data_IF_442489140730
#
_entry.id   IF_442489140730
#
_cell.length_a   1.000
_cell.length_b   1.000
_cell.length_c   1.000
_cell.angle_alpha   90.00
_cell.angle_beta   90.00
_cell.angle_gamma   90.00
#
_symmetry.space_group_name_H-M   'P 1'
#
loop_
_entity.id
_entity.type
_entity.pdbx_description
1 polymer ?
#
# COMPACT_ATOMS: atom_id res chain seq x y z
N UNK A 1 -33.95 50.91 -42.05
CA UNK A 1 -34.71 49.42 -42.32
C UNK A 1 -33.79 48.14 -41.72
N UNK A 2 -34.73 47.85 -40.77
CA UNK A 2 -34.33 47.13 -39.41
C UNK A 2 -33.87 45.65 -39.88
N UNK A 3 -32.80 45.05 -39.76
CA UNK A 3 -32.87 43.82 -39.82
C UNK A 3 -32.43 42.92 -38.35
N UNK A 4 -33.37 42.24 -38.37
CA UNK A 4 -33.90 41.66 -37.24
C UNK A 4 -32.83 40.30 -36.95
N UNK A 5 -31.46 40.02 -36.28
CA UNK A 5 -31.11 38.79 -36.10
C UNK A 5 -32.23 37.91 -35.40
N UNK A 6 -32.50 36.74 -35.97
CA UNK A 6 -33.18 36.02 -35.23
C UNK A 6 -32.57 34.66 -34.47
N UNK A 7 -32.19 34.53 -33.15
CA UNK A 7 -31.20 33.65 -32.72
C UNK A 7 -32.76 32.70 -32.25
N UNK A 8 -33.41 31.69 -33.43
CA UNK A 8 -33.83 30.45 -32.61
C UNK A 8 -33.25 29.55 -33.82
N UNK A 9 -32.11 28.22 -33.27
CA UNK A 9 -31.97 27.11 -33.43
C UNK A 9 -31.14 26.60 -32.08
N UNK A 10 -31.54 26.64 -30.92
CA UNK A 10 -30.63 25.71 -30.19
C UNK A 10 -32.01 25.01 -29.37
N UNK A 11 -33.36 25.61 -29.36
CA UNK A 11 -33.81 24.87 -28.49
C UNK A 11 -35.10 23.49 -28.88
N UNK A 12 -34.97 23.41 -29.82
CA UNK A 12 -35.65 22.57 -30.87
C UNK A 12 -35.25 21.02 -30.50
N UNK A 13 -33.96 20.77 -30.66
CA UNK A 13 -33.48 19.68 -30.49
C UNK A 13 -33.48 18.90 -29.31
N UNK A 14 -33.90 19.30 -28.07
CA UNK A 14 -33.36 19.41 -26.43
C UNK A 14 -34.95 18.21 -26.23
N UNK A 15 -36.12 19.18 -27.29
CA UNK A 15 -37.56 18.21 -26.68
C UNK A 15 -38.01 17.11 -27.71
N UNK A 16 -37.27 16.74 -28.42
CA UNK A 16 -37.51 15.90 -29.18
C UNK A 16 -36.81 14.66 -28.56
N UNK A 17 -36.52 14.62 -27.91
CA UNK A 17 -35.43 13.05 -27.05
C UNK A 17 -36.63 12.69 -25.67
N UNK A 18 -37.51 13.16 -25.26
CA UNK A 18 -38.64 13.05 -23.94
C UNK A 18 -39.05 12.00 -24.46
N UNK A 19 -40.14 11.33 -25.44
CA UNK A 19 -41.23 10.47 -25.92
C UNK A 19 -40.37 9.18 -26.41
N UNK A 20 -39.62 8.95 -26.42
CA UNK A 20 -39.32 7.59 -27.03
C UNK A 20 -38.57 6.17 -26.08
N UNK A 21 -38.68 5.64 -25.98
CA UNK A 21 -39.02 4.45 -25.02
C UNK A 21 -36.96 4.10 -24.90
N UNK A 22 -36.59 3.83 -23.72
CA UNK A 22 -35.25 3.62 -23.30
C UNK A 22 -34.75 2.62 -24.73
N UNK A 23 -33.94 3.27 -25.65
CA UNK A 23 -33.03 2.03 -26.46
C UNK A 23 -31.69 1.56 -25.79
N UNK A 24 -31.39 0.64 -24.95
CA UNK A 24 -30.08 0.09 -24.68
C UNK A 24 -29.23 0.09 -25.84
N UNK A 25 -28.01 1.07 -25.73
CA UNK A 25 -26.81 1.20 -26.30
C UNK A 25 -25.99 2.93 -26.01
N UNK A 26 -24.60 2.28 -26.17
CA UNK A 26 -23.98 3.29 -26.15
C UNK A 26 -23.70 4.39 -27.44
N UNK A 27 -24.22 5.27 -27.78
CA UNK A 27 -23.59 5.97 -28.40
C UNK A 27 -22.73 7.01 -28.49
N UNK A 28 -21.83 7.44 -29.38
CA UNK A 28 -21.13 8.87 -29.52
C UNK A 28 -21.63 9.94 -30.39
N UNK A 29 -21.56 11.13 -30.43
CA UNK A 29 -21.26 11.88 -31.03
C UNK A 29 -19.94 12.54 -31.83
N UNK A 30 -19.95 12.36 -32.78
CA UNK A 30 -18.61 12.68 -33.71
C UNK A 30 -19.24 13.80 -34.41
N UNK A 31 -18.18 14.66 -34.53
CA UNK A 31 -18.21 16.22 -35.28
C UNK A 31 -17.27 15.47 -36.40
N UNK A 32 -17.75 15.53 -37.78
CA UNK A 32 -16.86 15.35 -38.85
C UNK A 32 -16.94 16.45 -40.03
N UNK A 33 -16.12 16.96 -41.14
CA UNK A 33 -16.58 17.43 -41.97
C UNK A 33 -16.08 17.12 -42.84
N UNK A 34 -17.13 16.87 -44.26
CA UNK A 34 -17.57 16.15 -45.17
C UNK A 34 -17.92 17.07 -46.28
N UNK A 35 -17.05 17.94 -47.08
CA UNK A 35 -16.89 18.68 -48.60
C UNK A 35 -17.19 19.79 -48.00
N UNK A 36 -16.49 20.68 -46.23
CA UNK A 36 -16.45 21.58 -46.29
C UNK A 36 -17.78 22.20 -45.21
N UNK A 37 -18.99 21.48 -44.91
CA UNK A 37 -19.69 21.08 -44.05
C UNK A 37 -19.78 20.33 -42.85
N UNK A 38 -19.93 20.98 -41.94
CA UNK A 38 -19.53 20.20 -40.36
C UNK A 38 -21.03 19.63 -40.42
N UNK A 39 -21.31 18.60 -39.90
CA UNK A 39 -22.07 17.36 -39.59
C UNK A 39 -21.78 16.60 -38.33
N UNK A 40 -22.83 16.58 -37.78
CA UNK A 40 -23.02 15.73 -35.84
C UNK A 40 -23.28 14.79 -36.76
N UNK A 41 -22.55 13.13 -36.22
CA UNK A 41 -23.06 11.98 -37.03
C UNK A 41 -23.13 11.03 -35.02
N UNK A 42 -24.06 10.38 -35.23
CA UNK A 42 -24.45 9.54 -33.73
C UNK A 42 -23.95 8.06 -34.78
N UNK A 43 -22.69 7.87 -33.84
CA UNK A 43 -22.26 6.22 -34.08
C UNK A 43 -22.64 5.51 -33.24
N UNK A 44 -23.02 4.31 -33.19
CA UNK A 44 -23.74 3.06 -32.24
C UNK A 44 -22.26 2.52 -32.22
N UNK A 45 -21.94 2.41 -30.70
CA UNK A 45 -20.29 1.67 -30.73
C UNK A 45 -20.37 0.38 -30.65
N UNK A 46 -19.54 -0.28 -31.17
CA UNK A 46 -19.92 -1.90 -30.96
C UNK A 46 -19.80 -2.40 -29.38
N UNK A 47 -20.67 -3.50 -29.27
CA UNK A 47 -21.36 -4.14 -28.58
C UNK A 47 -19.96 -4.67 -27.06
N UNK A 48 -18.74 -4.96 -27.84
CA UNK A 48 -17.85 -5.24 -27.33
C UNK A 48 -16.72 -4.17 -26.64
N UNK A 49 -16.91 -2.74 -27.12
CA UNK A 49 -15.93 -1.82 -26.36
C UNK A 49 -16.62 -1.14 -25.16
N UNK A 50 -16.92 -1.59 -24.31
CA UNK A 50 -17.51 -0.62 -23.10
C UNK A 50 -16.69 -1.05 -22.22
N UNK A 51 -15.37 -0.39 -22.07
CA UNK A 51 -14.28 -0.06 -20.71
C UNK A 51 -15.51 0.40 -19.71
N UNK A 52 -15.90 -0.33 -18.50
CA UNK A 52 -16.57 0.28 -17.73
C UNK A 52 -15.80 1.72 -17.15
N UNK A 53 -16.36 2.88 -17.56
CA UNK A 53 -16.05 4.07 -16.73
C UNK A 53 -16.26 4.06 -15.15
N UNK A 54 -15.20 3.56 -14.34
CA UNK A 54 -15.77 3.29 -12.82
C UNK A 54 -14.93 4.50 -12.29
N UNK A 55 -16.29 5.65 -11.97
CA UNK A 55 -16.10 6.52 -10.80
C UNK A 55 -15.81 5.83 -9.66
N UNK A 56 -14.95 6.25 -8.82
CA UNK A 56 -14.57 5.54 -7.70
C UNK A 56 -16.06 5.89 -6.55
N UNK A 57 -16.67 6.85 -6.81
CA UNK A 57 -18.05 7.29 -6.16
C UNK A 57 -18.97 5.69 -5.85
N UNK A 58 -19.06 5.68 -6.97
CA UNK A 58 -19.72 4.17 -6.90
C UNK A 58 -19.46 2.84 -6.14
N UNK A 59 -18.68 2.64 -5.66
CA UNK A 59 -17.61 1.78 -4.59
C UNK A 59 -18.05 2.08 -3.26
N UNK A 60 -18.41 2.58 -2.83
CA UNK A 60 -18.86 3.07 -1.30
C UNK A 60 -19.73 3.44 -1.12
N UNK A 61 -20.78 3.56 -1.59
CA UNK A 61 -22.19 3.62 -0.73
C UNK A 61 -21.76 5.20 0.23
N UNK A 62 -21.74 6.18 -0.53
CA UNK A 62 -22.29 7.62 0.30
C UNK A 62 -23.23 8.21 -0.33
N UNK A 63 -23.98 8.62 0.37
CA UNK A 63 -25.04 9.78 -0.11
C UNK A 63 -24.90 11.22 -0.65
N UNK A 64 -25.45 11.39 -1.82
CA UNK A 64 -25.59 12.91 -2.04
C UNK A 64 -25.93 13.79 -0.95
N UNK A 65 -25.57 14.93 -0.69
CA UNK A 65 -25.77 16.50 -0.21
C UNK A 65 -26.42 16.69 0.89
N UNK A 66 -26.24 17.31 2.04
CA UNK A 66 -27.06 17.93 2.95
C UNK A 66 -27.72 17.63 4.25
N UNK A 67 -27.08 17.33 5.37
CA UNK A 67 -28.00 17.85 6.73
C UNK A 67 -27.16 18.27 7.84
N UNK A 68 -26.95 18.92 8.51
CA UNK A 68 -26.36 19.47 9.71
C UNK A 68 -25.55 18.21 10.62
N UNK A 69 -24.54 18.77 11.09
CA UNK A 69 -24.13 18.15 12.23
C UNK A 69 -24.57 18.59 14.02
N UNK A 70 -24.55 17.57 14.19
CA UNK A 70 -24.70 17.61 15.84
C UNK A 70 -24.71 16.07 16.48
N UNK A 71 -23.98 15.49 17.82
CA UNK A 71 -23.29 14.35 18.18
C UNK A 71 -23.65 13.46 18.65
N UNK A 72 -23.54 12.16 18.63
CA UNK A 72 -24.31 10.69 19.32
C UNK A 72 -23.57 9.77 18.93
N UNK A 73 -22.68 9.36 19.67
CA UNK A 73 -22.54 7.58 19.63
C UNK A 73 -21.35 7.05 20.44
N UNK A 74 -21.14 6.43 21.52
CA UNK A 74 -20.76 6.11 22.56
C UNK A 74 -19.46 5.58 22.17
N UNK A 75 -18.28 5.07 22.91
CA UNK A 75 -16.85 4.65 22.49
C UNK A 75 -17.48 3.10 23.46
N UNK A 76 -18.23 2.94 23.77
CA UNK A 76 -18.37 1.45 24.26
C UNK A 76 -18.95 0.32 23.53
N UNK A 77 -19.22 0.24 22.53
CA UNK A 77 -19.73 -0.31 21.78
C UNK A 77 -17.94 -1.06 20.66
N UNK A 78 -17.29 -0.25 20.79
CA UNK A 78 -16.08 -0.50 19.85
C UNK A 78 -15.34 -1.80 20.03
N UNK A 79 -14.86 -1.58 21.94
CA UNK A 79 -14.60 -3.19 22.27
C UNK A 79 -15.46 -4.32 22.32
N UNK A 80 -16.43 -4.24 21.81
CA UNK A 80 -16.93 -5.75 21.98
C UNK A 80 -16.88 -6.17 20.74
N UNK A 81 -16.84 -5.68 19.65
CA UNK A 81 -16.68 -6.33 18.23
C UNK A 81 -15.44 -6.48 17.43
N UNK A 82 -14.13 -6.12 18.33
CA UNK A 82 -12.87 -6.65 17.85
C UNK A 82 -12.71 -7.53 18.64
N UNK A 83 -12.84 -7.80 20.17
CA UNK A 83 -12.91 -9.31 20.51
C UNK A 83 -13.50 -10.27 20.15
N UNK A 84 -15.33 -10.40 19.24
CA UNK A 84 -15.71 -11.50 18.99
C UNK A 84 -15.29 -11.18 17.52
N UNK A 85 -14.32 -10.41 16.37
CA UNK A 85 -13.48 -10.94 15.19
C UNK A 85 -12.68 -11.34 15.97
N UNK A 86 -11.65 -11.31 16.54
CA UNK A 86 -10.03 -11.65 17.29
C UNK A 86 -10.74 -13.43 17.61
N UNK A 87 -11.32 -13.27 18.65
CA UNK A 87 -12.24 -14.79 19.09
C UNK A 87 -12.34 -15.85 17.37
N UNK A 88 -12.99 -15.12 16.72
CA UNK A 88 -13.61 -16.01 15.24
C UNK A 88 -11.83 -16.51 14.46
N UNK A 89 -11.01 -15.79 14.77
CA UNK A 89 -9.41 -16.21 14.26
C UNK A 89 -8.71 -17.11 15.03
N UNK A 90 -9.23 -17.37 16.25
CA UNK A 90 -8.12 -18.16 17.28
C UNK A 90 -9.33 -19.77 17.31
N UNK A 91 -10.43 -19.55 16.62
CA UNK A 91 -10.51 -21.10 16.50
C UNK A 91 -10.49 -21.87 15.27
N UNK A 92 -9.01 -21.33 14.69
CA UNK A 92 -8.91 -22.00 13.74
C UNK A 92 -8.27 -23.03 13.69
N UNK A 93 -8.69 -24.56 13.74
CA UNK A 93 -8.09 -25.77 13.94
C UNK A 93 -7.35 -26.61 12.20
N UNK A 94 -6.44 -26.56 12.25
CA UNK A 94 -5.70 -26.85 10.78
C UNK A 94 -6.73 -28.30 10.36
N UNK A 95 -7.20 -28.35 9.23
CA UNK A 95 -7.92 -29.16 8.54
C UNK A 95 -6.88 -30.15 8.19
N UNK A 96 -7.23 -31.68 9.13
CA UNK A 96 -6.44 -32.93 8.38
C UNK A 96 -6.98 -33.40 7.56
N UNK A 97 -6.81 -33.20 6.15
CA UNK A 97 -6.99 -33.54 4.83
C UNK A 97 -6.58 -34.49 4.61
N UNK A 98 -7.50 -35.74 4.89
CA UNK A 98 -6.79 -37.20 3.78
C UNK A 98 -7.95 -36.98 2.72
N UNK A 99 -7.32 -36.97 2.03
CA UNK A 99 -7.27 -37.02 0.33
C UNK A 99 -7.23 -38.26 -0.38
N UNK A 100 -8.30 -39.15 -0.60
CA UNK A 100 -7.87 -40.10 -1.64
C UNK A 100 -7.57 -39.74 -2.81
N UNK A 101 -6.72 -40.63 -3.52
CA UNK A 101 -5.78 -40.86 -4.95
C UNK A 101 -6.94 -40.13 -6.11
N UNK A 102 -6.90 -39.15 -7.05
CA UNK A 102 -8.16 -39.14 -8.07
C UNK A 102 -7.91 -40.11 -9.58
N UNK A 103 -9.20 -40.59 -10.06
CA UNK A 103 -8.53 -41.13 -11.18
C UNK A 103 -9.24 -40.28 -12.02
N UNK A 104 -8.81 -40.10 -13.35
CA UNK A 104 -8.92 -39.10 -14.11
C UNK A 104 -10.17 -39.31 -14.96
N UNK A 105 -11.12 -37.95 -14.87
CA UNK A 105 -11.96 -37.50 -15.99
C UNK A 105 -11.63 -35.67 -16.57
N UNK A 106 -12.18 -36.04 -17.87
CA UNK A 106 -11.72 -34.52 -18.56
C UNK A 106 -12.99 -33.73 -18.83
N UNK A 107 -12.51 -32.24 -18.89
CA UNK A 107 -13.20 -31.42 -19.44
C UNK A 107 -14.11 -30.32 -18.90
N UNK A 108 -13.43 -28.88 -18.46
CA UNK A 108 -14.59 -28.26 -18.22
C UNK A 108 -13.88 -27.19 -17.55
N UNK A 109 -13.02 -25.97 -18.34
CA UNK A 109 -12.65 -25.34 -18.22
C UNK A 109 -13.02 -24.15 -17.75
N UNK A 110 -12.76 -23.39 -16.26
CA UNK A 110 -12.85 -22.44 -15.78
C UNK A 110 -11.38 -21.99 -15.41
N UNK A 111 -10.49 -21.38 -15.76
CA UNK A 111 -9.64 -21.11 -16.04
C UNK A 111 -9.36 -19.41 -14.96
N UNK A 112 -9.37 -19.51 -13.32
CA UNK A 112 -8.73 -18.81 -12.47
C UNK A 112 -7.56 -19.24 -12.88
N UNK A 113 -6.52 -18.06 -13.26
CA UNK A 113 -5.10 -17.80 -13.50
C UNK A 113 -4.55 -17.48 -11.92
N UNK A 114 -4.01 -18.56 -11.53
CA UNK A 114 -3.10 -17.91 -10.46
C UNK A 114 -2.07 -17.19 -10.70
N UNK A 115 -1.53 -16.31 -10.14
CA UNK A 115 -0.76 -15.20 -10.53
C UNK A 115 0.66 -15.84 -9.68
N UNK A 116 1.63 -16.10 -10.83
CA UNK A 116 2.47 -17.04 -10.43
C UNK A 116 3.53 -15.69 -9.42
N UNK A 117 3.14 -15.87 -7.97
CA UNK A 117 4.13 -15.58 -7.02
C UNK A 117 5.02 -15.88 -7.60
N UNK A 118 6.27 -14.76 -7.55
CA UNK A 118 7.92 -15.35 -7.49
C UNK A 118 8.65 -15.90 -6.71
N UNK A 119 8.07 -17.19 -6.08
CA UNK A 119 8.15 -17.97 -5.59
C UNK A 119 9.27 -19.13 -6.26
N UNK A 120 8.83 -19.29 -7.34
CA UNK A 120 9.25 -20.82 -8.42
C UNK A 120 10.57 -20.60 -8.69
N UNK A 121 10.87 -19.27 -9.07
CA UNK A 121 12.53 -19.14 -9.96
C UNK A 121 13.90 -19.74 -8.69
N UNK A 122 13.61 -19.86 -7.20
CA UNK A 122 14.92 -20.43 -6.73
C UNK A 122 15.11 -21.53 -6.16
N UNK A 123 14.02 -22.45 -6.49
CA UNK A 123 14.21 -23.83 -5.65
C UNK A 123 14.83 -25.30 -6.53
N UNK A 124 15.76 -24.58 -7.32
CA UNK A 124 16.95 -25.48 -7.70
C UNK A 124 18.03 -26.01 -7.43
N UNK A 125 18.63 -25.43 -6.28
CA UNK A 125 19.90 -25.61 -6.04
C UNK A 125 20.32 -25.68 -4.19
N UNK A 126 20.20 -26.61 -4.13
CA UNK A 126 20.81 -27.51 -3.03
C UNK A 126 20.09 -29.19 -2.77
N UNK A 127 21.05 -29.45 -3.42
CA UNK A 127 21.53 -31.10 -2.83
C UNK A 127 22.78 -30.86 -2.09
N UNK A 128 23.16 -31.13 -0.99
CA UNK A 128 24.68 -30.97 -0.44
C UNK A 128 24.43 -31.70 1.21
N UNK A 129 24.94 -32.50 1.41
CA UNK A 129 25.05 -33.82 2.51
C UNK A 129 25.08 -32.90 3.90
N UNK A 130 24.01 -33.50 5.16
CA UNK A 130 24.02 -33.39 6.09
C UNK A 130 24.86 -33.77 6.65
N UNK A 131 26.33 -33.03 7.31
CA UNK A 131 27.05 -33.69 8.67
C UNK A 131 26.86 -33.28 10.14
N UNK A 132 25.81 -33.76 11.03
CA UNK A 132 25.83 -33.12 12.03
C UNK A 132 26.77 -32.44 12.74
N UNK A 133 26.76 -31.75 12.80
CA UNK A 133 27.51 -30.98 13.85
C UNK A 133 26.95 -30.20 15.28
N UNK A 134 28.02 -31.26 16.93
CA UNK A 134 27.58 -31.42 17.82
C UNK A 134 26.57 -29.72 18.05
N UNK A 135 25.18 -30.19 19.16
CA UNK A 135 24.73 -29.08 19.92
C UNK A 135 25.67 -28.55 20.65
N UNK A 136 26.51 -27.09 20.24
CA UNK A 136 26.72 -26.47 22.00
C UNK A 136 25.61 -25.79 22.34
N UNK A 137 25.45 -25.63 23.62
CA UNK A 137 24.03 -25.42 24.18
C UNK A 137 24.84 -24.36 25.05
N UNK A 138 25.11 -22.64 24.66
CA UNK A 138 25.51 -21.87 25.30
C UNK A 138 24.81 -22.15 26.98
N UNK A 139 25.67 -21.84 27.88
CA UNK A 139 25.32 -21.49 29.61
C UNK A 139 24.58 -20.04 29.54
N UNK A 140 23.24 -19.71 30.03
CA UNK A 140 22.81 -18.86 30.24
C UNK A 140 23.41 -17.63 31.08
N UNK A 141 24.56 -16.92 30.35
CA UNK A 141 24.95 -16.03 31.53
C UNK A 141 23.75 -15.07 31.88
N UNK A 142 23.53 -14.61 33.05
CA UNK A 142 22.57 -13.92 33.29
C UNK A 142 23.04 -12.27 32.90
N UNK A 143 22.51 -11.51 31.42
CA UNK A 143 22.33 -10.75 31.46
C UNK A 143 22.35 -9.09 32.47
N UNK A 144 22.88 -8.98 33.04
CA UNK A 144 22.36 -7.82 33.79
C UNK A 144 22.22 -6.79 33.33
N UNK A 145 21.10 -6.48 32.88
CA UNK A 145 19.91 -5.68 32.28
C UNK A 145 20.28 -4.58 32.86
N UNK A 146 21.10 -3.40 32.63
CA UNK A 146 21.73 -2.24 33.15
C UNK A 146 20.70 -1.45 32.31
N UNK A 147 19.19 -1.68 32.70
CA UNK A 147 18.33 -0.49 32.24
C UNK A 147 18.87 0.47 32.34
N UNK A 148 19.19 1.79 31.78
CA UNK A 148 19.90 3.02 31.81
C UNK A 148 18.86 3.64 32.82
N UNK A 149 19.12 4.02 33.54
CA UNK A 149 17.96 5.12 34.62
C UNK A 149 17.48 6.56 33.55
N UNK A 150 16.51 6.21 33.13
CA UNK A 150 16.21 7.18 32.34
C UNK A 150 15.83 8.76 33.03
N UNK A 151 17.13 9.29 33.79
CA UNK A 151 17.11 10.48 34.33
C UNK A 151 15.94 11.51 33.55
N UNK A 152 15.55 12.14 34.36
CA UNK A 152 14.56 13.02 34.15
C UNK A 152 14.99 13.87 32.64
N UNK A 153 13.96 13.68 31.86
CA UNK A 153 14.21 13.67 29.94
C UNK A 153 14.45 15.09 29.94
N UNK A 154 13.20 16.52 30.77
CA UNK A 154 13.79 17.44 30.74
C UNK A 154 15.08 17.80 30.93
N UNK A 155 16.14 17.09 31.50
CA UNK A 155 16.94 17.66 32.16
C UNK A 155 18.13 17.53 31.49
N UNK A 156 17.91 16.04 30.48
CA UNK A 156 18.99 15.81 29.65
C UNK A 156 17.92 15.29 28.72
N UNK A 157 18.00 16.10 27.34
CA UNK A 157 17.29 15.97 26.21
C UNK A 157 17.88 14.79 25.39
N UNK A 158 17.14 13.22 25.11
CA UNK A 158 18.11 12.40 24.17
C UNK A 158 18.10 12.94 22.98
N UNK A 159 19.29 12.44 22.38
CA UNK A 159 20.59 12.70 21.61
C UNK A 159 20.25 12.22 20.49
N UNK A 160 20.33 10.53 20.47
CA UNK A 160 20.28 9.72 19.94
C UNK A 160 19.02 9.09 19.64
N UNK A 161 18.67 8.80 18.14
CA UNK A 161 17.43 7.84 17.91
C UNK A 161 17.18 6.94 17.27
N UNK A 162 17.03 5.74 17.90
CA UNK A 162 16.98 4.46 17.07
C UNK A 162 15.44 4.38 15.90
N UNK A 163 15.42 4.62 14.48
CA UNK A 163 14.68 4.46 13.52
C UNK A 163 14.58 3.15 13.06
N UNK A 164 13.55 2.56 12.92
CA UNK A 164 13.45 1.11 12.51
C UNK A 164 12.10 1.46 10.85
N UNK A 165 12.54 1.25 9.97
CA UNK A 165 11.56 1.21 8.82
C UNK A 165 11.51 -0.15 8.42
N UNK A 166 10.29 -0.70 8.72
CA UNK A 166 8.99 -2.14 8.04
C UNK A 166 8.36 -1.86 6.68
N UNK A 167 8.86 -2.40 5.90
CA UNK A 167 8.67 -2.96 4.56
C UNK A 167 8.75 -3.65 4.00
N UNK A 168 8.56 -3.75 2.50
CA UNK A 168 8.71 -4.50 1.08
C UNK A 168 10.17 -4.20 0.45
N UNK A 169 10.05 -4.18 -0.84
CA UNK A 169 11.09 -3.92 -1.42
C UNK A 169 11.10 -2.29 -1.63
N UNK A 170 9.93 -1.75 -1.68
CA UNK A 170 9.95 -0.18 -1.72
C UNK A 170 11.45 0.56 -0.65
N UNK A 171 10.68 0.10 0.60
CA UNK A 171 11.75 0.01 1.58
C UNK A 171 13.11 -0.36 1.26
N UNK A 172 13.37 -1.26 0.89
CA UNK A 172 14.76 -2.36 1.04
C UNK A 172 15.79 -1.38 -0.05
N UNK A 173 15.12 -0.87 -1.35
CA UNK A 173 15.56 0.33 -2.33
C UNK A 173 15.91 1.52 -1.84
N UNK A 174 15.21 2.13 -0.58
CA UNK A 174 15.85 2.82 0.13
C UNK A 174 17.36 3.10 0.40
N UNK A 175 17.90 1.74 0.32
CA UNK A 175 19.43 1.78 0.91
C UNK A 175 19.35 0.94 2.11
N UNK A 176 20.75 -0.10 2.30
CA UNK A 176 20.88 -0.34 3.44
C UNK A 176 20.92 0.34 4.58
N UNK A 177 21.54 1.31 4.50
CA UNK A 177 22.10 2.46 5.48
C UNK A 177 21.28 3.46 5.40
N UNK A 178 19.87 3.42 4.38
CA UNK A 178 18.83 4.77 4.32
C UNK A 178 19.44 6.34 4.26
N UNK A 179 20.73 5.77 3.51
CA UNK A 179 21.48 7.42 3.85
C UNK A 179 20.70 8.39 3.33
N UNK A 180 19.88 8.46 2.02
CA UNK A 180 19.07 9.75 2.03
C UNK A 180 18.31 9.96 2.97
N UNK A 181 17.57 9.51 3.89
CA UNK A 181 16.31 9.70 5.29
C UNK A 181 17.56 10.26 6.03
N UNK A 182 19.07 9.44 6.46
CA UNK A 182 19.86 10.13 7.19
C UNK A 182 20.60 11.72 6.71
N UNK A 183 20.42 12.18 5.41
CA UNK A 183 21.08 13.37 5.27
C UNK A 183 20.05 14.01 5.65
N UNK A 184 18.57 14.22 5.47
CA UNK A 184 17.64 14.56 5.85
C UNK A 184 16.96 15.23 7.35
N UNK A 185 17.35 14.01 8.13
CA UNK A 185 17.32 14.10 9.59
C UNK A 185 18.11 14.49 10.02
N UNK A 186 18.93 14.91 9.76
CA UNK A 186 20.42 15.92 10.07
C UNK A 186 20.55 17.14 9.91
N UNK A 187 19.82 16.94 8.73
CA UNK A 187 19.13 19.20 8.54
C UNK A 187 18.57 19.20 9.23
N UNK A 188 17.29 18.70 9.47
CA UNK A 188 15.68 18.65 9.65
C UNK A 188 16.20 19.07 12.07
N UNK A 189 17.58 17.74 12.20
CA UNK A 189 17.96 17.95 13.49
C UNK A 189 19.21 17.93 13.74
N UNK A 190 19.85 18.92 13.56
CA UNK A 190 21.29 19.16 13.56
C UNK A 190 22.13 18.66 15.25
N UNK A 191 21.21 18.58 16.10
CA UNK A 191 21.92 17.70 17.14
C UNK A 191 21.36 16.47 17.52
N UNK A 192 21.15 16.28 16.72
CA UNK A 192 20.26 14.29 16.55
C UNK A 192 21.39 13.72 16.22
N UNK A 193 21.57 12.64 16.55
CA UNK A 193 22.50 11.40 15.95
C UNK A 193 21.48 10.30 16.02
N UNK A 194 21.43 9.69 14.66
CA UNK A 194 20.05 8.34 14.26
C UNK A 194 20.89 7.10 13.89
N UNK A 195 20.27 6.06 14.40
CA UNK A 195 20.83 5.10 14.55
C UNK A 195 19.37 4.38 13.06
N UNK A 196 19.75 4.44 12.26
CA UNK A 196 18.66 3.91 11.14
C UNK A 196 18.69 2.39 10.88
N UNK A 197 17.66 1.31 11.05
CA UNK A 197 17.27 0.10 10.74
C UNK A 197 16.37 0.04 9.52
N UNK A 198 17.07 -0.58 8.07
CA UNK A 198 16.24 -1.11 7.13
C UNK A 198 15.45 -2.10 7.38
N UNK A 199 14.54 -2.39 7.37
CA UNK A 199 13.65 -3.89 7.54
C UNK A 199 12.91 -4.01 6.40
N UNK A 200 13.04 -3.38 5.08
CA UNK A 200 12.27 -3.43 3.58
C UNK A 200 13.01 -4.54 3.05
N UNK A 201 12.47 -5.76 2.91
CA UNK A 201 12.29 -7.31 2.35
C UNK A 201 11.64 -7.19 1.14
N UNK A 202 12.32 -7.35 0.09
CA UNK A 202 11.69 -7.56 -1.23
C UNK A 202 10.77 -9.02 -0.82
N UNK A 203 10.17 -8.79 -1.94
CA UNK A 203 8.39 -9.70 -1.98
C UNK A 203 7.95 -10.66 -0.77
N UNK A 204 7.94 -9.66 0.00
CA UNK A 204 7.12 -9.87 1.48
C UNK A 204 5.86 -8.79 1.68
N UNK A 205 4.99 -9.69 2.44
CA UNK A 205 3.79 -9.03 2.35
C UNK A 205 3.21 -7.82 3.83
N UNK A 206 2.11 -7.42 4.22
CA UNK A 206 1.84 -7.17 5.25
C UNK A 206 2.18 -8.46 6.47
N UNK A 207 1.58 -9.42 6.58
CA UNK A 207 1.71 -10.57 7.41
C UNK A 207 3.34 -10.47 7.27
N UNK A 208 4.24 -10.88 6.39
CA UNK A 208 5.28 -10.69 6.54
C UNK A 208 6.22 -10.02 7.37
N UNK A 209 5.83 -8.69 7.12
CA UNK A 209 6.02 -6.85 8.25
C UNK A 209 5.65 -7.39 9.40
N UNK A 210 4.64 -7.91 9.82
CA UNK A 210 3.63 -8.59 11.26
C UNK A 210 5.03 -9.54 11.44
N UNK A 211 5.48 -10.87 11.27
CA UNK A 211 6.27 -11.77 11.83
C UNK A 211 7.52 -11.05 11.71
N UNK A 212 8.32 -10.02 11.56
CA UNK A 212 9.57 -9.82 11.27
C UNK A 212 9.66 -8.27 12.79
N UNK A 213 7.97 -8.01 13.51
CA UNK A 213 8.24 -7.15 14.44
C UNK A 213 8.80 -8.22 15.85
N UNK A 214 8.52 -9.34 16.05
CA UNK A 214 8.12 -10.28 16.85
C UNK A 214 9.48 -11.44 16.65
N UNK A 215 9.72 -11.57 15.28
CA UNK A 215 10.75 -12.75 15.22
C UNK A 215 11.66 -12.32 14.63
N UNK A 216 12.86 -13.60 14.49
CA UNK A 216 14.57 -13.72 13.49
C UNK A 216 13.45 -14.12 12.25
N UNK A 217 14.35 -13.46 11.40
CA UNK A 217 14.82 -13.54 9.85
C UNK A 217 15.44 -13.77 9.07
N UNK A 218 15.45 -14.41 7.80
CA UNK A 218 16.46 -14.06 7.27
C UNK A 218 16.41 -13.55 5.77
N UNK A 219 17.54 -12.55 5.38
CA UNK A 219 16.92 -12.30 3.81
C UNK A 219 18.39 -12.12 3.31
N UNK A 220 18.55 -12.32 1.98
CA UNK A 220 19.90 -12.36 1.59
C UNK A 220 20.89 -12.87 2.21
N UNK A 221 20.55 -14.22 2.39
CA UNK A 221 21.12 -14.97 3.21
C UNK A 221 22.01 -13.78 4.35
N UNK A 222 21.38 -13.05 5.55
CA UNK A 222 21.68 -11.88 6.06
C UNK A 222 20.44 -12.45 7.25
N UNK A 223 20.69 -12.53 8.53
CA UNK A 223 19.70 -12.96 10.13
C UNK A 223 19.74 -11.74 10.43
N UNK A 224 18.24 -11.68 10.43
CA UNK A 224 18.35 -10.43 11.01
C UNK A 224 17.13 -10.91 12.51
N UNK A 225 17.32 -10.32 13.86
CA UNK A 225 16.19 -9.93 14.63
C UNK A 225 15.44 -9.57 14.49
N UNK A 226 13.96 -9.80 15.59
CA UNK A 226 13.27 -8.64 15.44
C UNK A 226 13.06 -7.16 15.40
N UNK A 227 12.59 -6.97 14.74
CA UNK A 227 12.50 -5.17 14.90
C UNK A 227 12.44 -4.43 16.18
N UNK A 228 11.40 -5.54 17.04
CA UNK A 228 10.80 -4.42 18.42
C UNK A 228 12.07 -5.19 19.55
N UNK A 229 13.12 -6.06 18.91
CA UNK A 229 14.53 -6.42 19.95
C UNK A 229 15.18 -5.19 19.88
N UNK A 230 15.87 -4.34 18.91
CA UNK A 230 16.04 -3.02 19.45
C UNK A 230 15.64 -2.15 20.09
N UNK A 231 14.13 -1.82 20.35
CA UNK A 231 13.26 -1.43 20.60
C UNK A 231 13.48 0.54 20.45
N UNK A 232 13.16 0.74 18.77
CA UNK A 232 13.13 1.46 18.14
C UNK A 232 12.14 3.22 18.72
N UNK A 233 12.82 4.09 18.70
CA UNK A 233 11.99 5.46 19.24
C UNK A 233 11.27 5.54 18.09
N UNK A 234 11.12 5.51 17.34
CA UNK A 234 10.40 5.38 15.75
C UNK A 234 9.95 4.41 15.42
N UNK A 235 9.12 3.50 14.61
CA UNK A 235 8.84 2.70 13.97
C UNK A 235 8.00 3.14 12.94
N UNK A 236 8.26 3.35 11.26
CA UNK A 236 7.51 3.82 10.45
C UNK A 236 7.12 2.66 9.55
N UNK A 237 6.04 2.07 9.61
CA UNK A 237 5.61 1.15 9.20
C UNK A 237 5.24 1.38 7.65
N UNK A 238 5.46 0.89 6.43
CA UNK A 238 5.31 1.25 5.09
C UNK A 238 4.14 0.40 4.48
N UNK A 239 3.02 0.89 3.80
CA UNK A 239 1.91 0.06 3.17
C UNK A 239 1.98 -1.30 2.88
N UNK A 240 2.97 -1.98 2.48
CA UNK A 240 3.30 -3.20 1.61
C UNK A 240 2.10 -3.21 0.40
N UNK A 241 2.30 -2.00 -0.54
CA UNK A 241 1.41 -2.11 -1.64
C UNK A 241 1.82 -2.93 -2.34
N UNK A 242 2.73 -2.82 -3.10
CA UNK A 242 3.76 -3.69 -4.09
C UNK A 242 3.84 -4.92 -3.73
N UNK A 243 3.84 -5.89 -2.54
CA UNK A 243 3.64 -6.76 -2.84
C UNK A 243 2.26 -7.01 -2.23
N UNK A 244 1.25 -6.68 -3.32
CA UNK A 244 -0.44 -7.11 -3.07
C UNK A 244 -1.26 -8.27 -2.53
N UNK A 245 -1.88 -8.92 -1.72
CA UNK A 245 -2.98 -9.83 -2.89
C UNK A 245 -3.81 -9.88 -3.73
N UNK A 246 -4.65 -10.54 -3.65
CA UNK A 246 -5.56 -10.06 -5.03
C UNK A 246 -6.24 -8.71 -5.16
N UNK A 247 -6.74 -7.93 -3.87
CA UNK A 247 -6.80 -6.67 -4.21
C UNK A 247 -8.79 -6.87 -3.84
N UNK A 248 -9.43 -7.94 -3.78
CA UNK A 248 -10.48 -7.50 -3.02
C UNK A 248 -10.89 -7.16 -1.94
N UNK A 249 -11.88 -7.05 -1.87
CA UNK A 249 -12.47 -6.15 -0.09
C UNK A 249 -11.69 -7.26 0.83
N UNK A 250 -12.11 -8.28 0.57
CA UNK A 250 -11.49 -9.39 1.49
C UNK A 250 -9.97 -9.07 2.30
N UNK A 251 -9.13 -8.93 0.93
CA UNK A 251 -7.82 -8.87 1.09
C UNK A 251 -7.15 -7.49 1.50
N UNK A 252 -8.35 -6.42 1.17
CA UNK A 252 -7.90 -4.73 1.91
C UNK A 252 -8.56 -4.91 3.23
N UNK A 253 -9.55 -5.86 3.81
CA UNK A 253 -9.59 -5.92 5.34
C UNK A 253 -8.67 -6.39 6.19
N UNK A 254 -8.06 -7.66 5.39
CA UNK A 254 -6.75 -8.44 6.25
C UNK A 254 -6.06 -7.19 5.95
N UNK A 255 -5.75 -6.65 4.93
CA UNK A 255 -4.58 -5.99 5.24
C UNK A 255 -4.54 -4.09 6.51
N UNK A 256 -5.99 -4.35 6.68
CA UNK A 256 -6.65 -2.50 7.32
C UNK A 256 -6.21 -3.88 8.63
N UNK A 257 -7.07 -4.99 9.00
CA UNK A 257 -6.46 -5.69 10.45
C UNK A 257 -5.01 -6.06 10.52
N UNK A 258 -4.57 -6.52 9.88
CA UNK A 258 -2.84 -6.28 10.06
C UNK A 258 -2.12 -5.10 9.70
N UNK A 259 -2.23 -4.24 9.52
CA UNK A 259 -2.18 -2.93 10.28
C UNK A 259 -2.09 -2.45 11.89
N UNK A 260 -3.75 -3.00 11.91
CA UNK A 260 -4.43 -2.92 13.65
C UNK A 260 -3.42 -3.94 14.78
N UNK A 261 -2.72 -4.91 14.01
CA UNK A 261 -2.56 -5.94 14.71
C UNK A 261 -0.98 -5.90 15.20
N UNK A 262 -0.19 -5.10 13.90
CA UNK A 262 1.08 -4.39 14.15
C UNK A 262 1.22 -3.15 15.46
N UNK A 263 0.37 -2.30 15.10
CA UNK A 263 0.18 -1.40 16.08
C UNK A 263 -0.07 -2.24 17.50
N UNK A 264 -0.71 -2.80 17.70
CA UNK A 264 -1.64 -3.50 18.56
C UNK A 264 0.17 -3.95 19.24
N UNK A 265 0.52 -5.11 18.73
CA UNK A 265 2.26 -5.49 19.24
C UNK A 265 3.05 -4.52 19.44
N UNK A 266 3.05 -3.76 18.91
CA UNK A 266 4.16 -2.39 19.10
C UNK A 266 3.45 -1.76 20.52
N UNK A 267 2.35 -1.68 20.75
CA UNK A 267 2.31 -0.92 22.12
C UNK A 267 2.32 -2.15 23.23
N UNK A 268 2.15 -3.29 22.78
CA UNK A 268 1.83 -3.91 24.26
C UNK A 268 3.64 -4.34 24.20
N UNK A 269 4.31 -4.58 23.21
CA UNK A 269 5.63 -5.24 23.66
C UNK A 269 7.16 -3.90 23.63
N UNK A 270 6.60 -3.32 22.90
CA UNK A 270 7.40 -1.21 22.94
C UNK A 270 6.63 -0.35 23.10
N UNK A 271 6.20 -0.17 24.13
CA UNK A 271 4.92 0.86 24.42
C UNK A 271 5.89 2.33 24.14
N UNK A 272 6.74 2.42 24.25
CA UNK A 272 7.76 4.00 23.84
C UNK A 272 7.80 4.16 22.81
N UNK A 273 7.78 3.20 21.86
CA UNK A 273 8.23 3.29 20.45
C UNK A 273 6.71 3.77 19.68
N UNK A 274 7.14 5.13 18.86
CA UNK A 274 6.41 5.75 18.46
C UNK A 274 5.88 5.56 17.19
N UNK A 275 4.74 5.83 16.36
CA UNK A 275 4.48 4.95 15.37
C UNK A 275 4.50 5.76 14.12
N UNK A 276 4.85 5.82 12.82
CA UNK A 276 4.59 6.62 12.03
C UNK A 276 4.04 5.19 10.64
N UNK A 277 2.93 5.87 10.14
CA UNK A 277 2.59 5.17 9.08
C UNK A 277 3.07 5.95 7.49
N UNK A 278 3.21 4.84 7.00
CA UNK A 278 3.84 5.26 5.51
C UNK A 278 3.17 4.94 4.05
N UNK A 279 3.00 5.57 3.33
CA UNK A 279 1.88 5.31 2.23
C UNK A 279 2.90 5.92 1.51
N UNK A 280 4.01 4.80 0.39
CA UNK A 280 4.64 4.74 -0.70
C UNK A 280 4.41 5.66 -2.08
N UNK A 281 5.15 5.72 -2.99
CA UNK A 281 4.59 6.57 -4.64
C UNK A 281 3.91 5.66 -4.87
N UNK A 282 2.79 5.83 -5.90
CA UNK A 282 1.94 6.17 -6.43
C UNK A 282 2.94 5.32 -7.43
N UNK A 283 2.45 3.91 -8.46
CA UNK A 283 2.74 3.15 -10.21
C UNK A 283 2.33 3.81 -10.85
N UNK A 284 3.11 3.64 -11.58
CA UNK A 284 2.36 4.08 -13.33
C UNK A 284 2.45 2.88 -14.19
N UNK A 285 0.55 3.01 -14.77
CA UNK A 285 0.10 2.01 -14.99
C UNK A 285 0.72 1.62 -16.59
N UNK A 286 0.74 2.50 -17.34
CA UNK A 286 1.13 2.16 -18.65
C UNK A 286 2.71 1.54 -19.03
N UNK A 287 4.02 1.42 -17.93
CA UNK A 287 5.15 1.07 -17.68
C UNK A 287 5.07 0.48 -16.96
N UNK A 288 4.34 -0.01 -15.80
CA UNK A 288 5.00 -1.14 -14.59
C UNK A 288 5.62 -1.97 -14.64
N UNK A 289 6.44 -2.45 -13.98
CA UNK A 289 7.33 -3.69 -13.97
C UNK A 289 8.15 -3.78 -15.64
N UNK A 290 7.97 -2.80 -16.80
CA UNK A 290 9.00 -2.52 -17.33
C UNK A 290 10.61 -2.61 -17.57
N UNK A 291 11.01 -3.57 -17.87
CA UNK A 291 12.60 -4.09 -17.45
C UNK A 291 13.14 -5.24 -16.83
N UNK A 292 12.05 -5.45 -16.04
CA UNK A 292 11.72 -6.66 -14.92
C UNK A 292 11.46 -7.49 -14.90
N UNK A 293 9.95 -6.77 -15.20
CA UNK A 293 8.72 -8.06 -15.41
C UNK A 293 8.19 -8.20 -16.67
N UNK A 294 8.30 -7.23 -17.09
CA UNK A 294 8.00 -7.29 -18.99
C UNK A 294 6.13 -7.90 -18.85
N UNK A 295 5.37 -7.57 -17.84
CA UNK A 295 3.96 -7.60 -18.05
C UNK A 295 3.14 -7.10 -19.22
N UNK A 296 2.24 -8.03 -20.00
CA UNK A 296 0.95 -7.60 -20.74
C UNK A 296 0.49 -6.06 -20.66
N UNK A 297 0.06 -5.37 -21.04
CA UNK A 297 -0.58 -3.66 -20.76
C UNK A 297 -1.86 -4.36 -19.62
N UNK A 298 -2.70 -5.32 -19.99
CA UNK A 298 -3.73 -5.45 -19.03
C UNK A 298 -3.25 -5.74 -17.39
N UNK A 299 -2.23 -6.26 -17.32
CA UNK A 299 -1.94 -6.82 -16.16
C UNK A 299 -0.69 -5.92 -15.25
N UNK A 300 -0.20 -4.77 -16.32
CA UNK A 300 -0.08 -3.91 -15.58
C UNK A 300 -0.61 -2.57 -14.67
N UNK A 301 -1.58 -2.16 -15.51
CA UNK A 301 -2.81 -1.40 -15.33
C UNK A 301 -3.57 -2.08 -14.10
N UNK A 302 -3.65 -3.55 -13.86
CA UNK A 302 -4.69 -3.91 -13.25
C UNK A 302 -3.92 -4.03 -11.29
N UNK A 303 -2.28 -4.51 -12.21
CA UNK A 303 -1.73 -4.45 -10.42
C UNK A 303 -1.65 -3.20 -9.61
N UNK A 304 -1.18 -2.04 -10.98
CA UNK A 304 -1.08 -0.81 -10.40
C UNK A 304 -2.40 -0.25 -9.81
N UNK A 305 -3.85 -0.67 -10.64
CA UNK A 305 -5.02 -0.11 -9.54
C UNK A 305 -4.99 -1.25 -7.73
N UNK A 306 -4.53 -2.15 -7.90
CA UNK A 306 -4.73 -2.67 -6.78
C UNK A 306 -3.59 -2.47 -5.83
N UNK A 307 -2.29 -1.73 -6.62
CA UNK A 307 -1.51 -1.28 -5.70
C UNK A 307 -2.06 -0.18 -5.03
N UNK A 308 -2.81 0.99 -5.90
CA UNK A 308 -3.49 2.08 -5.47
C UNK A 308 -4.56 1.80 -4.44
N UNK A 309 -5.12 1.01 -4.64
CA UNK A 309 -5.96 0.27 -3.60
C UNK A 309 -5.13 0.38 -1.97
N UNK A 310 -4.54 -0.51 -1.70
CA UNK A 310 -3.47 -0.52 -0.71
C UNK A 310 -2.89 0.30 -0.12
N UNK A 311 -1.99 1.36 -0.77
CA UNK A 311 -1.81 2.58 -0.67
C UNK A 311 -2.66 3.72 -0.04
N UNK A 312 -4.28 3.43 -0.88
CA UNK A 312 -5.53 4.48 -0.04
C UNK A 312 -5.59 3.74 1.46
N UNK A 313 -5.71 2.32 1.64
CA UNK A 313 -6.09 1.88 2.26
C UNK A 313 -5.25 1.83 3.66
N UNK A 314 -3.90 1.92 3.63
CA UNK A 314 -3.09 2.56 4.56
C UNK A 314 -3.91 3.86 4.87
N UNK A 315 -3.33 5.03 3.85
CA UNK A 315 -3.82 6.41 3.99
C UNK A 315 -4.97 6.94 4.97
N UNK A 316 -6.00 5.64 4.90
CA UNK A 316 -7.71 5.96 5.00
C UNK A 316 -7.56 5.38 7.08
N UNK A 317 -6.65 4.17 7.27
CA UNK A 317 -6.78 3.47 8.46
C UNK A 317 -5.46 4.60 9.30
N UNK A 318 -4.60 4.94 8.43
CA UNK A 318 -4.08 6.48 9.31
C UNK A 318 -4.81 7.26 9.80
N UNK A 319 -5.49 7.95 8.89
CA UNK A 319 -6.29 9.00 9.24
C UNK A 319 -7.70 8.64 10.43
N UNK A 320 -8.18 7.64 10.01
CA UNK A 320 -9.30 7.05 10.90
C UNK A 320 -8.89 7.01 12.46
N UNK A 321 -7.59 6.40 12.30
CA UNK A 321 -7.04 6.02 13.75
C UNK A 321 -6.15 6.73 14.35
N UNK A 322 -6.08 7.62 13.69
CA UNK A 322 -5.17 9.22 14.06
C UNK A 322 -3.85 9.09 14.28
N UNK A 323 -3.10 8.36 13.31
CA UNK A 323 -1.25 8.36 13.19
C UNK A 323 -1.17 9.21 12.57
N UNK A 324 0.03 9.85 12.81
CA UNK A 324 0.92 10.32 12.20
C UNK A 324 0.99 9.66 10.73
N UNK A 325 1.14 10.18 9.50
CA UNK A 325 1.18 9.72 8.01
C UNK A 325 2.17 10.26 7.33
N UNK A 326 3.32 9.56 7.12
CA UNK A 326 3.72 9.89 5.98
C UNK A 326 3.40 9.83 4.27
N UNK A 327 2.28 10.66 4.28
CA UNK A 327 2.04 10.37 2.32
C UNK A 327 2.57 10.95 1.34
N UNK A 328 3.18 9.65 0.57
CA UNK A 328 4.19 10.13 -1.01
C UNK A 328 2.83 9.40 -1.56
N UNK A 329 1.99 8.49 -1.55
CA UNK A 329 1.01 8.22 -2.39
C UNK A 329 -0.01 9.56 -3.39
N UNK A 330 -0.37 10.33 -2.70
CA UNK A 330 -0.96 11.31 -3.02
C UNK A 330 -0.16 12.27 -4.10
N UNK A 331 0.64 12.77 -3.69
CA UNK A 331 1.65 14.04 -4.31
C UNK A 331 2.71 13.50 -4.64
N UNK A 332 2.64 12.35 -5.16
CA UNK A 332 3.36 11.39 -5.81
C UNK A 332 2.18 10.93 -7.59
N UNK A 333 0.88 11.15 -7.63
CA UNK A 333 0.36 11.46 -8.95
C UNK A 333 0.67 12.58 -9.72
N UNK A 334 0.63 12.29 -11.10
CA UNK A 334 0.28 13.10 -12.27
C UNK A 334 -1.33 13.40 -12.34
N UNK A 335 -1.21 14.49 -13.39
CA UNK A 335 -2.60 14.89 -13.75
C UNK A 335 -3.88 13.94 -14.47
N UNK A 336 -3.27 12.74 -14.52
CA UNK A 336 -3.99 11.52 -15.01
C UNK A 336 -4.22 10.51 -13.87
N UNK A 337 -3.78 10.75 -12.33
CA UNK A 337 -3.65 9.54 -11.43
C UNK A 337 -2.62 8.77 -11.65
N UNK A 338 -2.00 8.64 -12.38
CA UNK A 338 -0.78 8.06 -12.53
C UNK A 338 0.67 8.50 -11.44
N UNK A 339 1.23 7.36 -11.64
CA UNK A 339 2.55 7.66 -10.52
C UNK A 339 3.78 8.76 -11.25
N UNK A 340 4.01 9.66 -10.81
CA UNK A 340 5.17 10.56 -11.52
C UNK A 340 6.30 9.89 -11.80
N UNK A 341 6.63 9.51 -13.22
CA UNK A 341 7.76 8.53 -13.46
C UNK A 341 9.12 8.84 -13.22
N UNK A 342 9.13 10.65 -12.71
CA UNK A 342 11.18 10.94 -12.29
C UNK A 342 10.99 10.26 -10.59
N UNK A 343 9.70 9.69 -9.62
CA UNK A 343 9.99 9.22 -8.71
C UNK A 343 10.47 7.29 -8.91
N UNK A 344 10.09 7.09 -10.36
CA UNK A 344 10.11 5.77 -10.40
C UNK A 344 11.10 5.62 -11.18
N UNK A 345 12.27 4.03 -10.48
CA UNK A 345 13.34 3.70 -11.41
C UNK A 345 13.23 3.30 -12.52
N UNK A 346 13.85 3.77 -13.68
CA UNK A 346 13.30 3.72 -15.24
C UNK A 346 14.12 2.72 -15.72
N UNK A 347 14.97 1.34 -14.81
CA UNK A 347 15.37 0.49 -15.99
C UNK A 347 14.11 -0.57 -15.08
N UNK A 348 13.51 -0.72 -13.71
CA UNK A 348 12.37 -1.71 -13.31
C UNK A 348 10.74 -0.86 -13.54
N UNK A 349 11.24 0.14 -13.28
CA UNK A 349 9.49 0.76 -13.99
C UNK A 349 8.79 0.84 -12.52
N UNK A 350 9.85 -0.19 -11.24
CA UNK A 350 8.68 -0.73 -10.27
C UNK A 350 8.86 0.13 -8.93
N UNK A 351 10.29 0.21 -8.79
CA UNK A 351 11.18 0.49 -7.46
C UNK A 351 10.98 1.74 -7.43
N UNK A 352 11.82 2.71 -6.29
CA UNK A 352 12.06 4.23 -6.21
C UNK A 352 12.83 4.27 -7.12
N UNK A 353 13.16 6.02 -7.85
CA UNK A 353 14.61 6.18 -8.61
C UNK A 353 15.03 7.23 -7.15
N UNK A 354 16.16 7.62 -7.45
CA UNK A 354 16.99 8.72 -6.88
C UNK A 354 16.28 9.46 -5.94
N UNK A 355 15.43 9.78 -7.16
CA UNK A 355 14.72 10.96 -6.74
C UNK A 355 13.34 10.80 -6.25
N UNK A 356 12.84 9.54 -6.35
CA UNK A 356 11.89 8.77 -5.26
C UNK A 356 12.52 8.86 -4.30
N UNK A 357 13.86 8.09 -3.84
CA UNK A 357 14.26 8.00 -2.45
C UNK A 357 14.47 9.37 -1.82
N UNK A 358 14.72 10.41 -2.44
CA UNK A 358 14.67 11.29 -1.50
C UNK A 358 13.46 12.06 -1.22
N UNK A 359 12.29 12.09 -2.40
CA UNK A 359 10.95 12.44 -2.29
C UNK A 359 10.02 11.73 -1.09
N UNK A 360 10.28 10.07 -0.67
CA UNK A 360 9.98 9.25 0.22
C UNK A 360 10.41 10.02 1.67
N UNK A 361 12.07 10.08 1.80
CA UNK A 361 12.41 9.96 2.87
C UNK A 361 12.03 11.88 3.50
N UNK A 362 12.57 12.58 2.66
CA UNK A 362 11.40 14.15 2.52
C UNK A 362 9.95 13.90 3.47
N UNK A 363 9.25 12.92 3.11
CA UNK A 363 8.26 13.32 3.34
C UNK A 363 7.83 12.09 5.17
N UNK A 364 9.17 11.38 5.50
CA UNK A 364 8.96 10.75 6.43
C UNK A 364 9.59 11.73 7.27
N UNK A 365 10.37 12.50 7.17
CA UNK A 365 11.22 13.53 8.12
C UNK A 365 10.26 14.60 8.52
N UNK A 366 9.71 15.47 7.54
CA UNK A 366 8.49 15.73 7.72
C UNK A 366 7.39 15.81 8.49
N UNK A 367 6.84 14.79 8.28
CA UNK A 367 5.86 14.14 9.26
C UNK A 367 6.56 13.61 10.70
N UNK A 368 8.11 13.43 10.87
CA UNK A 368 8.31 13.28 12.08
C UNK A 368 8.78 14.70 12.82
N UNK A 369 8.83 15.41 12.09
CA UNK A 369 8.96 17.02 12.51
C UNK A 369 7.77 17.41 12.83
N UNK A 370 6.37 17.83 11.78
CA UNK A 370 5.04 18.26 12.41
C UNK A 370 4.60 17.54 13.42
N UNK A 371 4.84 16.46 13.56
CA UNK A 371 3.78 15.39 14.95
C UNK A 371 5.68 15.53 16.47
N UNK A 372 6.26 16.31 16.34
CA UNK A 372 7.09 16.49 17.53
C UNK A 372 7.90 15.21 18.10
N UNK A 373 8.02 14.72 16.91
CA UNK A 373 8.70 12.95 17.43
C UNK A 373 9.95 12.68 18.00
N UNK A 374 10.68 14.27 17.67
CA UNK A 374 12.17 14.30 17.82
C UNK A 374 12.45 15.73 18.41
N UNK A 375 13.05 15.71 19.53
CA UNK A 375 13.37 17.10 20.17
C UNK A 375 14.39 17.96 19.69
#
# INVERSE_FOLDING_TARGET
MTKLILVISCFFIFLLLFTLQPVQGAYSLRQSSVDGKSQIILIKEPENSVMPNVSFGNLLGLPSKTQSLTPFLNSTLRANNIKSVLAQLDEYQPIKNNFPTPTPQILGTSTSMAIPTLISAVSSFVQGDDELLPLYTPTPTPITTLVPQIGDLVKNPKNTYIIALLGDSMVDTMGRDLRVLNDYLKEAFPTGSFALLNYGFGSTDMESGLTRLTRYSTYLDKFYPPVLSYRPDILVVESFAYNHWSGNQYDLDRHWLTIAKIIDIVKEKSPSTQIVLFSTIAPHPLIFGDGALNWPATMKWQSAQIIKSYLENMTRFAISEKYPLADAYHPSLDYQGYGIKTYINPGDNLHLSDEGRRFVSKKIVDTIKENKLIQ
#
